data_IF_470165584463
#
_entry.id   IF_470165584463
#
_cell.length_a   1.000
_cell.length_b   1.000
_cell.length_c   1.000
_cell.angle_alpha   90.00
_cell.angle_beta   90.00
_cell.angle_gamma   90.00
#
_symmetry.space_group_name_H-M   'P 1'
#
loop_
_entity.id
_entity.type
_entity.pdbx_description
1 polymer ?
#
# COMPACT_ATOMS: atom_id res chain seq x y z
N UNK A 1 2.15 3.88 -12.36
CA UNK A 1 2.48 2.86 -11.41
C UNK A 1 2.60 1.35 -12.08
N UNK A 2 2.32 1.01 -13.35
CA UNK A 2 2.72 -0.48 -13.58
C UNK A 2 4.44 -0.42 -14.15
N UNK A 3 5.32 0.82 -14.08
CA UNK A 3 6.44 0.44 -14.00
C UNK A 3 7.19 -0.39 -12.71
N UNK A 4 7.02 0.47 -11.86
CA UNK A 4 6.81 0.50 -10.22
C UNK A 4 6.56 -1.06 -9.76
N UNK A 5 6.05 -1.80 -10.12
CA UNK A 5 5.50 -3.16 -10.00
C UNK A 5 6.29 -3.91 -10.67
N UNK A 6 6.91 -3.73 -11.97
CA UNK A 6 7.40 -4.34 -12.94
C UNK A 6 9.07 -4.49 -12.40
N UNK A 7 9.37 -3.77 -12.24
CA UNK A 7 10.77 -3.14 -11.59
C UNK A 7 11.59 -4.42 -10.78
N UNK A 8 10.52 -4.36 -9.59
CA UNK A 8 11.02 -5.00 -8.85
C UNK A 8 11.01 -6.89 -8.64
N UNK A 9 10.68 -7.17 -9.64
CA UNK A 9 10.20 -8.73 -9.99
C UNK A 9 11.39 -9.42 -10.32
N UNK A 10 12.69 -8.76 -10.79
CA UNK A 10 13.61 -9.28 -10.97
C UNK A 10 14.48 -10.37 -9.64
N UNK A 11 14.29 -10.04 -9.03
CA UNK A 11 15.53 -10.33 -7.45
C UNK A 11 14.23 -10.44 -6.02
N UNK A 12 13.32 -10.64 -6.23
CA UNK A 12 11.89 -11.30 -5.61
C UNK A 12 12.38 -13.02 -4.72
N UNK A 13 12.48 -13.05 -3.23
CA UNK A 13 12.51 -14.14 -2.99
C UNK A 13 11.04 -14.84 -2.65
N UNK A 14 10.12 -13.94 -2.24
CA UNK A 14 8.64 -14.13 -2.75
C UNK A 14 8.23 -13.36 -2.33
N UNK A 15 6.45 -13.35 -3.18
CA UNK A 15 5.65 -12.81 -3.69
C UNK A 15 4.34 -12.75 -2.80
N UNK A 16 3.95 -11.80 -2.43
CA UNK A 16 2.13 -11.36 -1.56
C UNK A 16 1.35 -11.24 -2.70
N UNK A 17 0.75 -12.20 -3.15
CA UNK A 17 -0.54 -11.37 -4.11
C UNK A 17 -1.85 -11.44 -3.15
N UNK A 18 -2.42 -9.98 -2.77
CA UNK A 18 -3.82 -9.50 -2.26
C UNK A 18 -4.64 -9.42 -2.95
N UNK A 19 -5.34 -10.45 -2.89
CA UNK A 19 -7.20 -10.07 -3.65
C UNK A 19 -8.35 -9.78 -2.51
N UNK A 20 -9.56 -9.31 -3.09
CA UNK A 20 -10.06 -8.99 -2.07
C UNK A 20 -11.88 -9.70 -1.58
N UNK A 21 -11.69 -10.61 -0.77
CA UNK A 21 -13.21 -10.94 -0.41
C UNK A 21 -13.18 -12.16 -1.42
N UNK A 22 -14.46 -12.37 -1.46
CA UNK A 22 -15.17 -13.24 -2.87
C UNK A 22 -14.63 -12.22 -4.40
N UNK A 23 -14.24 -11.08 -4.54
CA UNK A 23 -14.19 -10.15 -5.34
C UNK A 23 -12.90 -10.41 -6.76
N UNK A 24 -13.19 -10.74 -7.92
CA UNK A 24 -12.39 -10.61 -8.84
C UNK A 24 -12.49 -10.33 -9.96
N UNK A 25 -11.58 -9.84 -10.47
CA UNK A 25 -11.65 -8.49 -11.72
C UNK A 25 -10.77 -8.33 -12.36
N UNK A 26 -11.09 -8.39 -13.73
CA UNK A 26 -9.73 -8.38 -14.87
C UNK A 26 -8.35 -7.48 -14.17
N UNK A 27 -8.59 -6.15 -13.97
CA UNK A 27 -7.47 -6.37 -13.03
C UNK A 27 -6.60 -7.17 -12.24
N UNK A 28 -6.75 -8.10 -11.50
CA UNK A 28 -7.12 -8.78 -10.30
C UNK A 28 -5.76 -10.10 -11.54
N UNK A 29 -6.99 -10.89 -12.92
CA UNK A 29 -6.01 -11.20 -13.17
C UNK A 29 -4.68 -11.38 -14.27
N UNK A 30 -5.20 -9.80 -14.77
CA UNK A 30 -3.85 -8.87 -15.32
C UNK A 30 -2.48 -8.88 -14.43
N UNK A 31 -2.87 -8.98 -12.86
CA UNK A 31 -1.51 -9.59 -12.12
C UNK A 31 -0.98 -10.50 -12.43
N UNK A 32 -2.30 -11.53 -11.84
CA UNK A 32 -2.06 -12.56 -12.17
C UNK A 32 -1.14 -13.44 -13.19
N UNK A 33 -1.79 -12.87 -14.64
CA UNK A 33 -0.68 -13.42 -15.57
C UNK A 33 0.69 -12.96 -15.63
N UNK A 34 1.16 -11.46 -15.04
CA UNK A 34 2.62 -10.98 -14.81
C UNK A 34 3.06 -12.48 -13.59
N UNK A 35 2.69 -12.81 -12.81
CA UNK A 35 2.87 -13.38 -12.22
C UNK A 35 3.21 -14.53 -12.03
N UNK A 36 2.55 -15.35 -13.21
CA UNK A 36 2.82 -17.06 -13.64
C UNK A 36 3.76 -17.02 -14.25
N UNK A 37 4.22 -15.48 -15.01
CA UNK A 37 5.71 -15.42 -15.62
C UNK A 37 7.25 -15.20 -14.68
N UNK A 38 6.91 -15.27 -14.06
CA UNK A 38 7.72 -15.01 -12.54
C UNK A 38 8.73 -16.25 -11.68
N UNK A 39 9.56 -16.12 -11.37
CA UNK A 39 10.35 -17.18 -11.23
C UNK A 39 10.24 -17.69 -9.19
N UNK A 40 9.66 -16.46 -8.58
CA UNK A 40 9.69 -15.98 -7.30
C UNK A 40 8.51 -17.40 -6.85
N UNK A 41 7.99 -17.61 -5.63
CA UNK A 41 7.25 -18.63 -4.85
C UNK A 41 5.71 -17.63 -4.86
N UNK A 42 4.57 -17.65 -4.99
CA UNK A 42 4.00 -16.67 -5.05
C UNK A 42 2.64 -17.51 -3.71
N UNK A 43 1.99 -16.34 -2.54
CA UNK A 43 1.61 -16.60 -1.47
C UNK A 43 0.13 -15.78 -2.14
N UNK A 44 -1.10 -16.40 -2.16
CA UNK A 44 -2.28 -15.67 -2.25
C UNK A 44 -2.87 -15.14 -0.74
N UNK A 45 -3.05 -14.23 -0.94
CA UNK A 45 -3.40 -13.24 0.64
C UNK A 45 -4.92 -12.90 0.20
N UNK A 46 -5.93 -13.69 0.85
CA UNK A 46 -7.34 -13.50 0.44
C UNK A 46 -7.21 -12.52 1.42
N UNK A 47 -7.90 -11.05 1.36
CA UNK A 47 -8.09 -9.62 2.39
C UNK A 47 -9.85 -9.36 2.43
N UNK A 48 -9.35 -8.75 3.72
CA UNK A 48 -11.00 -8.33 3.74
C UNK A 48 -11.91 -9.67 4.53
N UNK A 49 -11.58 -11.17 5.06
CA UNK A 49 -12.64 -12.25 5.06
C UNK A 49 -13.76 -12.14 5.93
N UNK A 50 -13.40 -10.74 7.10
CA UNK A 50 -14.38 -10.26 7.92
C UNK A 50 -15.58 -9.85 7.31
N UNK A 51 -15.05 -9.13 6.17
CA UNK A 51 -16.50 -8.69 5.08
C UNK A 51 -17.15 -9.46 4.42
N UNK A 52 -16.80 -10.69 4.55
CA UNK A 52 -17.47 -11.74 3.70
C UNK A 52 -19.27 -11.81 4.26
N UNK A 53 -19.95 -11.35 3.65
CA UNK A 53 -21.23 -11.54 4.49
C UNK A 53 -21.93 -13.14 4.52
N UNK A 54 -21.55 -14.17 3.36
CA UNK A 54 -21.86 -15.41 3.07
C UNK A 54 -20.59 -16.15 3.56
N UNK A 55 -20.40 -16.93 4.36
CA UNK A 55 -19.15 -17.57 4.95
C UNK A 55 -19.14 -19.01 3.73
N UNK A 56 -20.10 -19.08 3.52
CA UNK A 56 -20.59 -20.75 2.28
C UNK A 56 -19.81 -20.02 0.89
N UNK A 57 -19.94 -19.11 0.44
CA UNK A 57 -19.28 -17.88 -0.97
C UNK A 57 -17.89 -17.97 -1.01
N UNK A 58 -17.07 -18.32 0.11
CA UNK A 58 -15.80 -18.44 1.06
C UNK A 58 -15.14 -19.18 0.31
N UNK A 59 -15.54 -20.95 0.32
CA UNK A 59 -14.67 -21.95 0.37
C UNK A 59 -14.90 -22.40 -1.41
N UNK A 60 -15.98 -22.21 -2.65
CA UNK A 60 -16.02 -22.02 -3.51
C UNK A 60 -14.90 -21.43 -4.02
N UNK A 61 -15.01 -20.09 -3.60
CA UNK A 61 -14.16 -19.03 -4.15
C UNK A 61 -12.50 -18.92 -3.96
N UNK A 62 -12.24 -19.94 -3.11
CA UNK A 62 -11.11 -20.42 -2.77
C UNK A 62 -10.45 -21.30 -3.46
N UNK A 63 -11.55 -22.49 -3.52
CA UNK A 63 -11.21 -23.29 -4.83
C UNK A 63 -11.03 -22.73 -5.94
N UNK A 64 -11.67 -21.98 -6.72
CA UNK A 64 -11.83 -21.24 -8.19
C UNK A 64 -10.48 -20.22 -7.77
N UNK A 65 -9.93 -19.88 -6.60
CA UNK A 65 -8.46 -19.14 -7.10
C UNK A 65 -7.47 -20.22 -7.00
N UNK A 66 -7.53 -20.96 -6.37
CA UNK A 66 -6.03 -22.10 -5.94
C UNK A 66 -6.17 -22.88 -7.35
N UNK A 67 -7.46 -22.82 -7.78
CA UNK A 67 -7.05 -23.36 -9.82
C UNK A 67 -6.56 -22.90 -10.65
N UNK A 68 -5.98 -21.15 -10.42
CA UNK A 68 -5.78 -19.56 -11.01
C UNK A 68 -4.27 -20.56 -11.48
N UNK A 69 -3.21 -20.42 -10.41
CA UNK A 69 -2.11 -20.84 -10.75
C UNK A 69 -1.53 -21.90 -9.04
N UNK A 70 -0.39 -22.57 -9.39
CA UNK A 70 0.18 -23.48 -8.35
C UNK A 70 0.85 -22.16 -7.24
N UNK A 71 -0.01 -21.60 -6.02
CA UNK A 71 0.57 -20.83 -5.04
C UNK A 71 1.57 -22.07 -3.76
N UNK A 72 2.25 -20.81 -3.48
CA UNK A 72 2.79 -21.52 -2.37
C UNK A 72 1.90 -21.77 -1.26
N UNK A 73 0.96 -21.05 -1.09
CA UNK A 73 -0.08 -21.17 -0.28
C UNK A 73 -0.96 -20.46 0.15
N UNK A 74 -2.62 -20.98 0.53
CA UNK A 74 -3.33 -19.44 0.50
C UNK A 74 -3.92 -19.45 1.19
N UNK A 75 -3.83 -18.08 2.43
CA UNK A 75 -4.43 -17.54 3.42
C UNK A 75 -5.25 -16.84 3.51
N UNK A 76 -6.36 -17.02 3.67
CA UNK A 76 -7.34 -15.93 3.95
C UNK A 76 -6.81 -14.97 5.32
N UNK A 77 -6.88 -13.50 5.18
CA UNK A 77 -6.62 -12.36 6.04
C UNK A 77 -7.87 -11.41 6.57
N UNK A 78 -7.34 -11.04 7.54
CA UNK A 78 -7.91 -9.71 7.84
C UNK A 78 -6.89 -8.92 8.39
N UNK A 79 -6.87 -7.73 7.70
CA UNK A 79 -5.28 -7.06 7.58
C UNK A 79 -5.90 -6.20 8.76
N UNK A 80 -7.29 -5.85 9.00
CA UNK A 80 -8.14 -4.23 9.80
C UNK A 80 -7.90 -5.20 11.43
N UNK A 81 -7.90 -6.30 11.77
CA UNK A 81 -8.24 -7.10 12.64
C UNK A 81 -6.97 -7.81 12.99
N UNK A 82 -5.87 -8.28 12.44
CA UNK A 82 -4.76 -9.26 12.50
C UNK A 82 -5.15 -10.43 11.85
N UNK A 83 -6.31 -10.99 11.74
CA UNK A 83 -5.83 -11.88 11.86
C UNK A 83 -5.32 -12.66 10.27
N UNK A 84 -4.27 -13.50 10.59
CA UNK A 84 -3.17 -14.74 9.97
C UNK A 84 -2.33 -14.12 9.62
N UNK A 85 -2.20 -12.64 9.61
CA UNK A 85 -1.25 -11.98 9.18
C UNK A 85 0.30 -12.44 9.87
N UNK A 86 -0.19 -12.84 11.12
CA UNK A 86 1.30 -13.50 11.95
C UNK A 86 1.40 -15.24 11.26
N UNK A 87 0.77 -15.69 10.17
CA UNK A 87 0.75 -16.67 9.36
C UNK A 87 1.61 -16.25 8.36
N UNK A 88 1.31 -15.20 7.88
CA UNK A 88 2.10 -14.34 6.48
C UNK A 88 3.31 -14.28 6.38
N UNK A 89 3.70 -13.33 7.96
CA UNK A 89 5.25 -13.07 8.86
C UNK A 89 5.69 -14.19 8.80
N UNK A 90 4.96 -15.20 9.18
CA UNK A 90 6.04 -16.80 9.79
C UNK A 90 6.09 -17.44 8.39
N UNK A 91 5.60 -17.10 6.77
CA UNK A 91 5.88 -17.72 5.54
C UNK A 91 6.83 -16.92 4.91
N UNK A 92 7.02 -15.74 5.06
CA UNK A 92 8.12 -14.56 4.78
C UNK A 92 9.29 -14.88 5.28
N UNK A 93 9.14 -15.48 6.76
CA UNK A 93 10.48 -15.33 7.68
C UNK A 93 11.32 -16.87 6.81
N UNK A 94 10.45 -17.65 6.29
CA UNK A 94 11.03 -18.89 6.04
C UNK A 94 11.69 -18.77 4.46
N UNK A 95 11.06 -18.00 3.68
CA UNK A 95 11.78 -17.43 2.66
C UNK A 95 13.12 -16.53 2.30
N UNK A 96 13.88 -15.98 3.52
CA UNK A 96 14.58 -15.35 3.83
C UNK A 96 16.12 -15.90 3.46
N UNK A 97 16.80 -15.25 2.57
CA UNK A 97 17.83 -16.27 2.55
C UNK A 97 18.76 -16.04 3.37
N UNK A 98 19.70 -16.61 3.80
CA UNK A 98 20.95 -16.58 4.95
C UNK A 98 22.09 -15.26 3.56
N UNK A 99 22.03 -14.20 4.72
CA UNK A 99 22.55 -13.42 3.98
C UNK A 99 22.46 -12.00 4.98
N UNK A 100 24.12 -11.26 4.85
CA UNK A 100 24.43 -9.98 5.85
C UNK A 100 22.87 -8.89 5.79
N UNK A 101 22.61 -8.77 6.64
CA UNK A 101 21.27 -7.62 7.21
C UNK A 101 22.19 -6.12 6.44
N UNK A 102 21.56 -5.99 5.18
CA UNK A 102 21.58 -4.75 4.30
C UNK A 102 21.40 -3.61 5.10
N UNK A 103 20.62 -3.35 6.08
CA UNK A 103 20.79 -1.95 6.88
C UNK A 103 20.58 -2.23 8.35
N UNK A 104 21.36 -1.37 9.02
CA UNK A 104 21.18 -1.83 10.95
C UNK A 104 19.93 -2.19 11.33
N UNK A 105 19.75 -2.29 12.37
CA UNK A 105 18.59 -2.92 13.36
C UNK A 105 17.75 -0.82 13.35
N UNK A 106 18.92 -0.22 14.00
CA UNK A 106 18.41 1.39 14.32
C UNK A 106 18.07 1.97 12.96
N UNK A 107 18.41 1.59 11.90
CA UNK A 107 17.75 2.64 10.50
C UNK A 107 17.19 3.42 10.68
N UNK A 108 16.64 4.31 11.63
CA UNK A 108 15.71 5.51 11.46
C UNK A 108 16.39 6.15 9.94
N UNK A 109 15.44 6.03 9.15
CA UNK A 109 15.91 6.63 8.21
C UNK A 109 15.08 8.03 8.35
N UNK A 110 15.58 9.27 8.01
CA UNK A 110 14.95 10.38 8.18
C UNK A 110 14.35 10.10 6.65
N UNK A 111 14.45 9.28 5.61
CA UNK A 111 13.83 9.17 4.68
C UNK A 111 12.51 8.37 5.04
N UNK A 112 12.25 7.73 5.46
CA UNK A 112 10.94 7.12 6.31
C UNK A 112 9.98 8.25 7.06
N UNK A 113 10.89 9.19 7.81
CA UNK A 113 9.88 10.03 8.53
C UNK A 113 9.31 10.92 7.08
N UNK A 114 10.14 11.11 6.41
CA UNK A 114 10.05 11.80 5.51
C UNK A 114 8.64 11.57 4.29
N UNK A 115 9.15 10.07 4.11
CA UNK A 115 8.34 8.89 3.38
C UNK A 115 6.70 9.00 4.16
N UNK A 116 6.71 8.75 5.35
CA UNK A 116 5.60 8.46 6.28
C UNK A 116 4.94 9.85 6.05
N UNK A 117 5.09 11.15 6.30
CA UNK A 117 4.62 12.21 5.92
C UNK A 117 4.40 12.51 4.86
N UNK A 118 4.70 12.09 3.55
CA UNK A 118 4.20 12.17 2.27
C UNK A 118 3.15 11.07 2.21
N UNK A 119 2.72 10.04 2.67
CA UNK A 119 2.25 9.55 2.64
C UNK A 119 0.87 9.62 3.41
N UNK A 120 1.09 10.28 4.75
CA UNK A 120 0.11 10.89 5.17
C UNK A 120 -0.77 11.61 4.75
N UNK A 121 -0.09 12.84 3.78
CA UNK A 121 -0.80 14.16 2.81
C UNK A 121 -1.52 13.04 1.46
N UNK A 122 -0.96 12.50 1.18
CA UNK A 122 -1.44 11.73 -0.13
C UNK A 122 -2.80 10.85 0.88
N UNK A 123 -2.71 10.11 1.42
CA UNK A 123 -4.00 9.56 1.78
C UNK A 123 -5.18 9.94 2.44
N UNK A 124 -4.73 11.70 2.69
CA UNK A 124 -5.62 12.40 3.01
C UNK A 124 -6.40 13.10 1.65
N UNK A 125 -5.26 13.43 0.67
CA UNK A 125 -5.97 13.61 -0.66
C UNK A 125 -6.75 12.75 -1.47
N UNK A 126 -6.23 11.54 -0.85
CA UNK A 126 -6.87 10.08 -1.35
C UNK A 126 -8.82 10.19 -1.22
N UNK A 127 -8.66 10.29 0.46
CA UNK A 127 -9.77 10.35 1.09
C UNK A 127 -11.06 11.83 0.84
N UNK A 128 -10.17 12.76 0.85
CA UNK A 128 -11.01 13.99 0.28
C UNK A 128 -11.56 14.34 -1.19
N UNK A 129 -10.65 14.10 -2.43
CA UNK A 129 -10.66 14.78 -3.18
C UNK A 129 -11.08 13.25 -4.61
N UNK A 130 -11.64 11.79 -3.50
CA UNK A 130 -12.23 11.22 -4.38
C UNK A 130 -11.70 10.37 -5.78
N UNK A 131 -11.79 9.43 -6.49
CA UNK A 131 -11.12 8.29 -7.04
C UNK A 131 -10.45 9.24 -8.22
N UNK A 132 -10.85 10.08 -8.72
CA UNK A 132 -10.33 10.56 -10.19
C UNK A 132 -8.77 11.42 -10.31
N UNK A 133 -8.33 11.89 -9.00
CA UNK A 133 -7.07 13.14 -8.63
C UNK A 133 -6.36 12.16 -8.43
N UNK A 134 -6.31 11.24 -7.71
CA UNK A 134 -4.85 10.50 -7.12
C UNK A 134 -4.06 9.98 -7.76
N UNK A 135 -3.69 9.63 -9.00
CA UNK A 135 -2.94 9.28 -9.70
C UNK A 135 -1.85 10.20 -10.83
N UNK A 136 -2.50 11.63 -10.72
CA UNK A 136 -1.73 12.87 -10.90
C UNK A 136 -1.28 13.71 -9.98
N UNK A 137 -1.25 13.58 -8.87
CA UNK A 137 -1.04 14.20 -7.88
C UNK A 137 0.45 13.90 -7.15
N UNK A 138 1.74 14.41 -7.45
CA UNK A 138 2.77 13.91 -5.99
C UNK A 138 2.76 15.00 -4.96
N UNK A 139 3.16 13.95 -4.34
CA UNK A 139 3.32 14.61 -3.01
C UNK A 139 4.63 14.74 -2.41
N UNK A 140 5.86 16.26 -2.51
CA UNK A 140 7.05 15.69 -2.15
C UNK A 140 7.00 16.51 -0.85
N UNK A 141 7.77 16.47 0.00
CA UNK A 141 8.54 16.94 1.36
C UNK A 141 9.58 17.77 0.88
N UNK A 142 9.44 18.83 0.76
CA UNK A 142 10.84 20.13 0.89
C UNK A 142 11.54 20.55 1.93
N UNK A 143 10.59 20.37 2.88
CA UNK A 143 11.17 20.38 4.36
C UNK A 143 10.87 19.68 5.51
N UNK A 144 12.08 19.14 6.33
CA UNK A 144 11.55 18.13 7.02
C UNK A 144 12.35 18.57 8.73
N UNK A 145 12.43 19.21 9.56
CA UNK A 145 12.96 19.96 10.34
C UNK A 145 12.82 19.98 11.55
N UNK A 146 13.30 19.37 13.10
CA UNK A 146 13.03 19.81 14.69
C UNK A 146 13.38 21.61 14.48
N UNK A 147 12.16 21.66 15.56
CA UNK A 147 11.93 23.57 15.90
C UNK A 147 12.89 23.24 17.14
N UNK A 148 13.30 24.98 17.58
CA UNK A 148 13.57 25.04 18.93
C UNK A 148 12.50 24.96 20.57
N UNK A 149 11.40 24.24 20.00
CA UNK A 149 10.56 24.08 20.95
C UNK A 149 9.90 22.03 21.06
N UNK A 150 11.05 21.64 20.35
CA UNK A 150 11.20 20.46 20.26
C UNK A 150 10.19 19.60 19.33
N UNK A 151 9.40 20.38 18.31
CA UNK A 151 8.23 19.49 17.67
C UNK A 151 8.94 19.58 15.81
N UNK A 152 8.01 19.35 14.83
CA UNK A 152 8.60 19.22 13.31
C UNK A 152 7.91 20.52 12.73
N UNK A 153 9.14 20.90 11.69
CA UNK A 153 8.54 22.33 11.26
C UNK A 153 8.86 21.08 9.52
N UNK A 154 7.64 20.77 8.95
CA UNK A 154 7.27 19.84 7.55
C UNK A 154 6.44 20.84 6.83
N UNK A 155 7.21 21.38 5.33
CA UNK A 155 6.63 22.06 4.52
C UNK A 155 6.63 20.42 3.07
N UNK A 156 5.19 20.84 2.97
CA UNK A 156 4.96 19.51 1.63
C UNK A 156 4.54 20.30 0.42
N UNK A 157 4.82 20.06 -0.44
CA UNK A 157 4.34 20.13 -2.04
C UNK A 157 3.71 19.48 -2.47
N UNK A 158 2.31 19.60 -2.91
CA UNK A 158 1.66 19.25 -4.09
C UNK A 158 1.58 19.94 -5.17
N UNK A 159 2.11 18.77 -6.15
CA UNK A 159 1.86 18.98 -7.63
C UNK A 159 0.92 18.14 -8.19
N UNK A 160 0.51 18.91 -9.11
CA UNK A 160 -0.80 18.64 -9.96
C UNK A 160 -0.91 18.97 -11.41
N UNK A 161 -0.85 18.26 -12.20
CA UNK A 161 -0.42 17.99 -13.48
C UNK A 161 -1.50 19.71 -14.25
N UNK A 162 -2.66 19.46 -13.86
CA UNK A 162 -3.98 20.79 -14.59
C UNK A 162 -4.43 21.55 -13.42
N UNK A 163 -4.14 22.86 -13.78
CA UNK A 163 -5.66 23.94 -13.20
C UNK A 163 -6.75 23.41 -12.85
N UNK A 164 -7.15 22.80 -13.36
CA UNK A 164 -8.59 22.52 -12.74
C UNK A 164 -8.34 21.43 -11.23
N UNK A 165 -7.33 20.62 -11.36
CA UNK A 165 -6.87 19.44 -10.61
C UNK A 165 -6.15 20.52 -9.13
N UNK A 166 -6.07 21.97 -9.26
CA UNK A 166 -4.95 22.93 -8.29
C UNK A 166 -6.50 23.34 -7.84
N UNK A 167 -7.34 23.45 -8.28
CA UNK A 167 -8.56 24.10 -7.66
C UNK A 167 -9.34 23.06 -7.04
N UNK A 168 -9.45 21.76 -7.15
CA UNK A 168 -9.93 20.84 -6.63
C UNK A 168 -9.09 20.79 -5.62
N UNK A 169 -7.70 20.89 -5.65
CA UNK A 169 -6.98 20.37 -4.17
C UNK A 169 -7.05 21.60 -2.80
N UNK A 170 -6.75 22.90 -3.75
CA UNK A 170 -7.10 23.96 -2.99
C UNK A 170 -8.84 24.02 -2.07
N UNK A 171 -9.85 23.99 -3.16
CA UNK A 171 -11.38 23.89 -2.68
C UNK A 171 -11.73 25.08 -2.86
N UNK A 172 -13.05 25.39 -3.22
CA UNK A 172 -13.90 26.60 -3.85
C UNK A 172 -13.34 27.27 -2.13
N UNK A 173 -12.97 28.28 -2.08
CA UNK A 173 -13.07 29.59 -1.65
C UNK A 173 -11.73 28.98 0.00
N UNK A 174 -10.71 28.32 -0.95
CA UNK A 174 -9.59 27.75 0.01
C UNK A 174 -9.75 27.48 1.71
N UNK A 175 -11.37 27.07 1.83
CA UNK A 175 -11.67 26.86 3.39
C UNK A 175 -11.39 25.86 3.99
N UNK A 176 -11.50 24.34 2.75
CA UNK A 176 -10.85 22.84 2.97
C UNK A 176 -9.57 22.97 3.52
N UNK A 177 -8.58 23.38 2.78
CA UNK A 177 -7.31 23.28 3.17
C UNK A 177 -6.73 23.63 4.00
N UNK A 178 -6.91 25.18 4.54
CA UNK A 178 -6.81 26.29 5.32
C UNK A 178 -6.61 26.21 6.76
N UNK A 179 -7.67 24.92 7.47
CA UNK A 179 -7.79 24.94 8.89
C UNK A 179 -7.55 23.87 9.76
N UNK A 180 -6.18 23.26 9.32
CA UNK A 180 -5.83 22.08 9.81
C UNK A 180 -4.69 22.82 10.50
N UNK A 181 -4.59 23.50 11.25
CA UNK A 181 -3.47 23.55 12.36
C UNK A 181 -3.92 22.80 13.29
N UNK A 182 -3.35 21.48 13.22
CA UNK A 182 -3.00 20.79 14.24
C UNK A 182 -2.27 21.33 15.39
N UNK A 183 -2.86 22.04 16.23
CA UNK A 183 -2.08 21.78 17.67
C UNK A 183 -1.45 20.51 18.44
N UNK A 184 -0.83 19.90 18.17
CA UNK A 184 -0.34 18.73 18.81
C UNK A 184 -0.21 19.45 20.37
N UNK A 185 -0.63 19.07 21.57
CA UNK A 185 -0.37 19.52 22.48
C UNK A 185 0.84 18.54 22.79
#
# INVERSE_FOLDING_TARGET
>A
MNKAASSSIGDVELVIFVVEGTRWTPDDEMVLNKLRDGKAPVILAVNKVDNVQEKADLLPHLQFLGSQMNFLDIVPISAETGLNVDTIAGIVRKHLPEAIHHFPEDYITDRSQRFMASEIIREKLMRFLGAELPYSVTVEIERFVTNERGGYDINGLILVEREGQKKMVIGNKGGQNQNHRYRSA
#
